data_IF_222667440532
#
_entry.id   IF_222667440532
#
_cell.length_a   1.000
_cell.length_b   1.000
_cell.length_c   1.000
_cell.angle_alpha   90.00
_cell.angle_beta   90.00
_cell.angle_gamma   90.00
#
_symmetry.space_group_name_H-M   'P 1'
#
loop_
_entity.id
_entity.type
_entity.pdbx_description
1 polymer ?
#
# COMPACT_ATOMS: atom_id res chain seq x y z
N UNK A 1 6.49 19.70 -43.19
CA UNK A 1 7.71 19.26 -42.75
C UNK A 1 7.68 18.02 -41.85
N UNK A 2 7.82 17.02 -41.53
CA UNK A 2 7.63 15.82 -40.63
C UNK A 2 9.23 16.16 -39.46
N UNK A 3 8.43 16.37 -38.44
CA UNK A 3 9.90 16.62 -37.45
C UNK A 3 10.15 15.25 -37.18
N UNK A 4 11.76 15.25 -37.39
CA UNK A 4 12.33 13.61 -37.00
C UNK A 4 12.14 13.37 -35.57
N UNK A 5 11.00 12.19 -35.09
CA UNK A 5 11.40 11.76 -33.60
C UNK A 5 12.62 10.33 -33.24
N UNK A 6 12.90 10.42 -32.06
CA UNK A 6 13.93 9.24 -31.41
C UNK A 6 13.13 8.55 -30.64
N UNK A 7 13.45 7.66 -30.59
CA UNK A 7 13.78 6.69 -29.45
C UNK A 7 14.36 7.14 -28.04
N UNK A 8 13.09 7.19 -27.21
CA UNK A 8 13.79 7.35 -26.02
C UNK A 8 14.67 6.73 -25.05
N UNK A 9 15.02 5.24 -25.65
CA UNK A 9 15.78 4.98 -24.85
C UNK A 9 17.45 4.61 -25.91
N UNK A 10 17.32 4.32 -27.32
CA UNK A 10 18.22 3.71 -27.97
C UNK A 10 18.39 5.41 -29.02
N UNK A 11 17.82 6.24 -28.96
CA UNK A 11 18.00 7.40 -29.73
C UNK A 11 17.83 7.61 -31.68
N UNK A 12 17.53 6.39 -31.41
CA UNK A 12 17.18 6.07 -33.04
C UNK A 12 16.35 6.58 -33.93
N UNK A 13 15.78 7.31 -34.91
CA UNK A 13 15.20 7.81 -35.88
C UNK A 13 13.58 6.56 -35.64
N UNK A 14 12.61 7.01 -35.33
CA UNK A 14 11.59 6.26 -35.08
C UNK A 14 10.37 7.05 -36.64
N UNK A 15 9.84 5.75 -37.25
CA UNK A 15 9.19 5.51 -38.31
C UNK A 15 7.49 5.15 -37.64
N UNK A 16 6.76 5.53 -38.18
CA UNK A 16 5.34 5.20 -37.40
C UNK A 16 4.12 6.46 -36.83
N UNK A 17 3.43 5.61 -36.37
CA UNK A 17 2.46 6.55 -35.49
C UNK A 17 2.69 8.21 -35.42
N UNK A 18 2.04 8.98 -34.87
CA UNK A 18 2.61 10.21 -34.02
C UNK A 18 2.91 10.09 -32.29
N UNK A 19 1.75 9.03 -32.47
CA UNK A 19 2.56 9.10 -30.54
C UNK A 19 3.13 8.19 -30.13
N UNK A 20 4.58 7.53 -31.06
CA UNK A 20 4.91 6.38 -31.21
C UNK A 20 6.70 7.10 -30.09
N UNK A 21 6.82 6.46 -28.75
CA UNK A 21 7.72 7.21 -28.13
C UNK A 21 9.14 5.87 -28.31
N UNK A 22 9.46 4.66 -29.11
CA UNK A 22 10.29 4.06 -28.85
C UNK A 22 10.17 3.18 -30.58
N UNK A 23 11.26 2.73 -30.66
CA UNK A 23 11.80 2.15 -31.91
C UNK A 23 10.66 0.72 -32.05
N UNK A 24 11.46 -0.10 -31.11
CA UNK A 24 10.42 -1.57 -30.67
C UNK A 24 10.23 -1.27 -29.19
N UNK A 25 9.56 -2.80 -29.06
CA UNK A 25 9.10 -3.57 -28.13
C UNK A 25 10.02 -3.68 -26.72
N UNK A 26 11.42 -4.06 -27.75
CA UNK A 26 12.17 -3.97 -26.39
C UNK A 26 12.71 -2.92 -26.02
N UNK A 27 12.99 -1.78 -26.97
CA UNK A 27 13.49 -0.49 -26.25
C UNK A 27 13.09 -0.26 -24.94
N UNK A 28 11.28 -0.48 -25.24
CA UNK A 28 10.06 0.02 -24.32
C UNK A 28 10.52 -0.84 -23.27
N UNK A 29 10.71 -1.92 -23.40
CA UNK A 29 11.04 -2.82 -22.14
C UNK A 29 12.51 -2.48 -21.38
N UNK A 30 13.32 -2.33 -22.37
CA UNK A 30 14.74 -1.98 -21.34
C UNK A 30 14.90 -0.75 -20.88
N UNK A 31 13.85 0.52 -20.99
CA UNK A 31 13.73 1.77 -20.64
C UNK A 31 13.06 1.72 -19.30
N UNK A 32 11.51 1.12 -19.50
CA UNK A 32 11.31 0.46 -18.60
C UNK A 32 11.98 0.06 -17.28
N UNK A 33 12.43 -0.76 -17.34
CA UNK A 33 13.66 -1.54 -16.52
C UNK A 33 14.64 -0.40 -15.72
N UNK A 34 15.19 0.47 -16.90
CA UNK A 34 15.90 1.10 -16.67
C UNK A 34 15.93 1.90 -15.34
N UNK A 35 14.69 2.77 -16.10
CA UNK A 35 13.68 3.32 -14.56
C UNK A 35 13.37 2.99 -13.41
N UNK A 36 13.15 1.46 -13.50
CA UNK A 36 12.74 0.68 -12.23
C UNK A 36 13.85 0.19 -11.69
N UNK A 37 15.02 0.46 -12.01
CA UNK A 37 16.48 0.03 -11.20
C UNK A 37 17.23 1.52 -10.96
N UNK A 38 16.33 2.27 -11.42
CA UNK A 38 16.87 3.91 -10.50
C UNK A 38 17.05 4.02 -9.14
N UNK A 39 17.94 4.82 -8.78
CA UNK A 39 18.45 4.85 -7.52
C UNK A 39 17.29 5.15 -6.30
N UNK A 40 16.73 6.25 -7.06
CA UNK A 40 15.15 6.41 -6.30
C UNK A 40 13.91 5.15 -6.54
N UNK A 41 14.19 4.23 -7.17
CA UNK A 41 12.67 2.90 -6.84
C UNK A 41 13.66 2.27 -6.24
N UNK A 42 14.84 1.76 -6.33
CA UNK A 42 15.13 1.23 -5.79
C UNK A 42 15.12 1.60 -3.53
N UNK A 43 15.26 2.52 -3.88
CA UNK A 43 15.21 2.84 -2.21
C UNK A 43 13.57 3.03 -1.94
N UNK A 44 12.85 3.02 -2.46
CA UNK A 44 11.36 3.01 -2.90
C UNK A 44 11.02 1.48 -2.36
N UNK A 45 11.71 0.42 -3.34
CA UNK A 45 11.28 -0.72 -3.23
C UNK A 45 11.76 -1.46 -1.52
N UNK A 46 12.97 -1.19 -1.44
CA UNK A 46 13.57 -1.31 0.28
C UNK A 46 12.58 -0.68 1.46
N UNK A 47 12.12 0.56 1.21
CA UNK A 47 11.44 1.12 2.66
C UNK A 47 10.13 0.16 2.24
N UNK A 48 9.72 0.27 1.00
CA UNK A 48 8.54 -0.75 0.96
C UNK A 48 8.76 -2.04 1.92
N UNK A 49 9.59 -2.80 1.78
CA UNK A 49 9.59 -3.78 1.65
C UNK A 49 9.90 -4.01 3.39
N UNK A 50 10.70 -3.42 4.06
CA UNK A 50 10.61 -2.91 5.13
C UNK A 50 9.12 -2.75 6.25
N UNK A 51 8.38 -1.89 5.71
CA UNK A 51 6.86 -1.65 5.91
C UNK A 51 5.99 -2.96 5.69
N UNK A 52 6.63 -4.01 4.95
CA UNK A 52 5.55 -5.06 4.89
C UNK A 52 6.32 -5.83 5.89
N UNK A 53 7.73 -6.21 5.86
CA UNK A 53 8.08 -7.31 7.08
C UNK A 53 7.69 -6.83 8.39
N UNK A 54 7.44 -5.56 8.55
CA UNK A 54 7.04 -4.64 10.03
C UNK A 54 5.69 -5.32 10.00
N UNK A 55 4.59 -5.04 9.23
CA UNK A 55 3.48 -4.93 8.68
C UNK A 55 2.27 -6.87 9.10
N UNK A 56 3.58 -7.40 8.19
CA UNK A 56 3.17 -9.27 8.20
C UNK A 56 3.81 -9.71 9.83
N UNK A 57 4.83 -8.80 10.46
CA UNK A 57 5.07 -9.89 11.75
C UNK A 57 4.13 -9.04 12.67
N UNK A 58 3.37 -7.32 12.73
CA UNK A 58 2.43 -7.60 13.72
C UNK A 58 0.98 -7.81 13.47
N UNK A 59 0.42 -8.47 12.40
CA UNK A 59 -0.40 -9.30 11.53
C UNK A 59 -0.16 -10.40 12.33
N UNK A 60 1.19 -11.26 12.27
CA UNK A 60 1.36 -12.38 12.86
C UNK A 60 0.36 -12.67 14.32
N UNK A 61 1.07 -11.40 15.22
CA UNK A 61 0.95 -11.32 16.24
C UNK A 61 -0.79 -11.25 16.51
N UNK A 62 -1.82 -10.56 15.92
CA UNK A 62 -2.79 -9.60 16.15
C UNK A 62 -3.75 -10.65 15.45
N UNK A 63 -3.29 -11.44 14.83
CA UNK A 63 -4.60 -12.61 14.33
C UNK A 63 -4.12 -14.11 14.92
N UNK A 64 -2.71 -13.98 15.64
CA UNK A 64 -3.04 -15.36 16.91
C UNK A 64 -3.92 -15.22 17.94
N UNK A 65 -4.51 -14.00 17.79
CA UNK A 65 -5.04 -13.54 19.46
C UNK A 65 -6.61 -14.17 19.07
N UNK A 66 -7.35 -14.10 20.16
CA UNK A 66 -8.94 -14.19 20.15
C UNK A 66 -9.19 -13.72 19.77
N UNK A 67 -10.90 -13.07 19.23
CA UNK A 67 -11.57 -11.93 19.08
C UNK A 67 -11.16 -10.90 19.98
N UNK A 68 -11.58 -11.28 21.29
CA UNK A 68 -12.03 -10.19 22.15
C UNK A 68 -10.63 -9.23 22.58
N UNK A 69 -9.09 -10.41 22.46
CA UNK A 69 -7.62 -9.84 22.23
C UNK A 69 -7.48 -8.74 21.54
N UNK A 70 -7.73 -9.51 20.51
CA UNK A 70 -7.50 -9.23 18.96
C UNK A 70 -8.27 -7.19 19.40
N UNK A 71 -9.52 -6.92 19.47
CA UNK A 71 -9.57 -5.63 20.24
C UNK A 71 -8.78 -4.66 21.13
N UNK A 72 -8.46 -5.68 22.25
CA UNK A 72 -7.06 -4.58 22.65
C UNK A 72 -6.29 -4.64 22.27
N UNK A 73 -5.58 -5.44 21.57
CA UNK A 73 -4.27 -5.11 20.95
C UNK A 73 -4.59 -4.04 19.48
N UNK A 74 -5.59 -4.30 18.65
CA UNK A 74 -5.87 -2.88 17.98
C UNK A 74 -5.92 -2.12 18.75
N UNK A 75 -6.47 -1.09 19.75
CA UNK A 75 -6.55 -0.37 20.94
C UNK A 75 -4.98 0.50 21.34
N UNK A 76 -4.06 -0.89 21.45
CA UNK A 76 -2.94 -0.94 21.63
C UNK A 76 -2.44 -0.47 20.57
N UNK A 77 -2.67 -0.69 19.21
CA UNK A 77 -1.82 -0.02 18.33
C UNK A 77 -2.12 1.43 17.33
N UNK A 78 -3.32 1.08 17.69
CA UNK A 78 -3.90 2.80 17.54
C UNK A 78 -3.00 3.84 18.33
N UNK A 79 -3.14 3.42 19.60
CA UNK A 79 -2.49 4.53 20.27
C UNK A 79 -1.38 4.80 20.51
N UNK A 80 -0.26 3.63 19.89
CA UNK A 80 0.81 4.16 19.52
C UNK A 80 1.12 4.83 18.36
N UNK A 81 0.52 4.77 17.39
CA UNK A 81 0.01 5.26 16.14
C UNK A 81 -0.72 6.84 16.02
N UNK A 82 -1.06 7.13 17.57
CA UNK A 82 -1.96 8.42 17.93
C UNK A 82 -0.49 9.44 18.45
N UNK A 83 0.37 8.52 19.39
CA UNK A 83 1.07 9.11 20.22
C UNK A 83 2.30 9.50 19.07
N UNK A 84 2.68 9.39 18.12
CA UNK A 84 3.71 9.67 16.88
C UNK A 84 4.82 8.74 17.01
N UNK A 85 4.58 7.37 16.78
CA UNK A 85 4.65 6.08 16.30
C UNK A 85 4.86 6.55 14.74
N UNK A 86 5.52 6.93 13.64
CA UNK A 86 5.19 7.17 12.59
C UNK A 86 5.17 6.08 11.71
N UNK A 87 6.26 4.55 12.04
CA UNK A 87 5.81 3.70 11.15
C UNK A 87 4.76 3.02 11.63
N UNK A 88 4.11 2.92 12.79
CA UNK A 88 2.44 2.62 13.03
C UNK A 88 1.53 3.50 12.25
N UNK A 89 1.46 4.19 11.90
CA UNK A 89 0.87 5.10 11.24
C UNK A 89 0.74 4.94 10.24
N UNK A 90 1.78 4.27 9.40
CA UNK A 90 2.05 3.95 7.82
C UNK A 90 1.29 2.87 7.59
N UNK A 91 1.74 2.08 8.35
CA UNK A 91 1.15 0.07 8.68
C UNK A 91 -0.02 0.56 8.64
N UNK A 92 -0.73 1.13 9.75
CA UNK A 92 -2.48 0.65 9.50
C UNK A 92 -2.80 1.37 9.02
N UNK A 93 -2.69 2.65 8.19
CA UNK A 93 -3.37 3.85 7.10
C UNK A 93 -2.85 3.48 5.98
N UNK A 94 -2.30 2.69 5.62
CA UNK A 94 -1.59 2.55 4.18
C UNK A 94 -2.53 1.61 3.33
N UNK A 95 -2.76 2.68 2.24
CA UNK A 95 -4.27 1.81 1.38
C UNK A 95 -3.68 0.71 0.33
N UNK A 96 -1.88 0.90 0.13
CA UNK A 96 -1.35 -0.55 -0.54
C UNK A 96 -1.41 -1.19 0.23
N UNK A 97 -1.36 -1.59 1.40
CA UNK A 97 -1.15 -2.96 2.29
C UNK A 97 -2.81 -3.34 2.57
N UNK A 98 -3.88 -2.66 2.23
CA UNK A 98 -5.20 -2.99 2.70
C UNK A 98 -5.20 -3.74 1.27
N UNK A 99 -4.61 -3.14 0.31
CA UNK A 99 -5.10 -3.83 -1.21
C UNK A 99 -5.37 -5.96 -1.33
N UNK A 100 -6.40 -5.84 -1.68
CA UNK A 100 -6.38 -7.42 -2.07
C UNK A 100 -5.81 -8.07 -2.57
N UNK A 101 -4.89 -7.25 -3.70
CA UNK A 101 -3.70 -8.04 -4.48
C UNK A 101 -2.59 -7.68 -3.59
N UNK A 102 -2.45 -7.19 -2.47
CA UNK A 102 -1.30 -7.47 -1.64
C UNK A 102 -1.23 -8.43 -0.69
N UNK A 103 -0.32 -9.25 -0.50
CA UNK A 103 -0.49 -10.23 0.78
C UNK A 103 0.27 -10.16 1.73
N UNK A 104 1.41 -9.42 1.50
CA UNK A 104 2.41 -8.99 2.08
C UNK A 104 2.31 -9.13 3.88
N UNK A 105 1.18 -8.30 4.19
CA UNK A 105 1.17 -8.46 5.38
C UNK A 105 0.01 -9.07 5.93
N UNK A 106 -0.13 -10.24 4.96
CA UNK A 106 -1.47 -11.42 5.64
C UNK A 106 -0.55 -12.63 5.80
N UNK A 107 -0.38 -12.94 6.73
CA UNK A 107 0.41 -14.41 7.28
C UNK A 107 -0.83 -15.56 7.19
N UNK A 108 -2.08 -15.18 6.80
CA UNK A 108 -3.18 -16.16 6.70
C UNK A 108 -3.41 -16.21 5.26
N UNK A 109 -2.33 -15.66 4.40
CA UNK A 109 -2.80 -16.37 2.68
C UNK A 109 -3.01 -17.75 2.70
N UNK A 110 -3.75 -17.76 1.56
CA UNK A 110 -4.48 -19.09 1.37
C UNK A 110 -5.09 -20.00 2.65
N UNK A 111 -5.42 -19.84 3.69
CA UNK A 111 -6.48 -20.45 4.44
C UNK A 111 -7.87 -20.23 4.31
N UNK A 112 -8.43 -21.27 3.74
CA UNK A 112 -9.86 -21.53 2.96
C UNK A 112 -10.56 -20.76 4.21
N UNK A 113 -11.80 -20.01 3.18
CA UNK A 113 -12.79 -19.37 4.26
C UNK A 113 -13.18 -17.99 4.89
N UNK A 114 -11.68 -17.63 5.32
CA UNK A 114 -11.16 -16.48 5.71
C UNK A 114 -10.33 -15.95 5.18
N UNK A 115 -10.90 -14.82 4.51
CA UNK A 115 -10.48 -13.21 4.15
C UNK A 115 -9.71 -12.58 5.35
N UNK A 116 -8.53 -13.17 5.29
CA UNK A 116 -7.84 -12.48 6.28
C UNK A 116 -7.19 -11.60 5.51
N UNK A 117 -7.79 -9.93 5.70
CA UNK A 117 -7.05 -8.72 5.16
C UNK A 117 -5.71 -8.73 5.91
N UNK A 118 -4.71 -7.46 5.31
CA UNK A 118 -3.90 -6.73 5.97
C UNK A 118 -4.26 -6.59 7.37
N UNK A 119 -2.87 -6.25 8.53
CA UNK A 119 -3.02 -5.40 9.32
C UNK A 119 -4.24 -3.98 9.06
N UNK A 120 -3.45 -3.53 7.92
CA UNK A 120 -3.96 -2.19 7.84
C UNK A 120 -5.74 -2.46 7.27
N UNK A 121 -6.03 -3.39 6.86
CA UNK A 121 -7.65 -3.71 6.11
C UNK A 121 -8.11 -4.21 7.76
N UNK A 122 -7.69 -4.81 8.69
CA UNK A 122 -7.85 -5.34 10.26
C UNK A 122 -8.32 -3.56 11.00
N UNK A 123 -7.18 -3.23 10.81
CA UNK A 123 -7.49 -1.72 11.37
C UNK A 123 -8.44 -0.71 11.01
N UNK A 124 -9.02 -0.73 9.57
CA UNK A 124 -10.30 -0.42 8.70
C UNK A 124 -11.16 -0.54 8.87
N UNK A 125 -11.42 -1.90 9.52
CA UNK A 125 -12.57 -2.18 9.80
C UNK A 125 -13.02 -2.16 11.31
N UNK A 126 -11.74 -2.31 12.36
CA UNK A 126 -12.11 -1.61 13.50
C UNK A 126 -12.46 -0.09 13.57
N UNK A 127 -11.77 0.81 13.07
CA UNK A 127 -11.97 2.34 13.09
C UNK A 127 -13.49 2.75 12.50
N UNK A 128 -13.90 2.20 11.24
CA UNK A 128 -15.25 2.42 11.27
C UNK A 128 -16.55 1.63 11.76
N UNK A 129 -16.01 0.65 12.33
CA UNK A 129 -16.70 -0.51 13.37
C UNK A 129 -16.94 0.56 14.94
N UNK A 130 -15.74 1.06 15.61
CA UNK A 130 -15.93 1.10 16.53
C UNK A 130 -15.70 2.98 17.02
N UNK A 131 -15.02 3.16 15.77
CA UNK A 131 -14.54 5.37 16.02
C UNK A 131 -15.12 5.58 14.63
N UNK A 132 -16.21 5.07 14.15
CA UNK A 132 -17.34 5.68 13.20
C UNK A 132 -16.57 6.43 12.07
N UNK A 133 -14.98 6.19 11.75
CA UNK A 133 -13.77 7.13 10.95
C UNK A 133 -13.20 6.41 10.19
N UNK A 134 -12.36 6.51 9.17
CA UNK A 134 -11.56 5.90 8.38
C UNK A 134 -9.55 5.76 9.12
N UNK A 135 -9.23 4.49 9.00
CA UNK A 135 -8.32 4.22 9.77
C UNK A 135 -6.95 5.33 9.43
N UNK A 136 -7.16 5.82 8.95
CA UNK A 136 -6.55 7.26 8.54
C UNK A 136 -7.02 8.07 9.33
N UNK A 137 -7.96 8.82 9.29
CA UNK A 137 -8.28 9.52 10.37
C UNK A 137 -7.81 9.70 11.74
N UNK A 138 -8.78 8.44 12.13
CA UNK A 138 -8.27 8.03 13.52
C UNK A 138 -6.64 8.18 14.29
N UNK A 139 -5.63 7.11 13.17
CA UNK A 139 -4.60 6.95 13.94
C UNK A 139 -3.41 8.57 13.60
N UNK A 140 -4.52 9.57 12.44
CA UNK A 140 -3.93 10.57 12.27
C UNK A 140 -3.94 11.86 13.55
N UNK A 141 -5.21 11.44 14.36
CA UNK A 141 -5.60 11.96 14.90
C UNK A 141 -6.20 13.40 14.74
N UNK A 142 -6.63 13.44 13.29
CA UNK A 142 -7.26 14.64 12.42
C UNK A 142 -8.86 14.89 13.21
N UNK A 143 -8.80 15.82 13.13
CA UNK A 143 -10.51 16.10 13.61
C UNK A 143 -11.60 15.11 12.73
N UNK A 144 -12.75 14.64 12.80
CA UNK A 144 -13.52 13.96 12.17
C UNK A 144 -14.26 14.79 11.40
N UNK A 145 -14.32 14.28 10.08
CA UNK A 145 -15.61 14.91 9.41
C UNK A 145 -16.65 14.43 9.61
N UNK A 146 -17.77 14.92 10.15
CA UNK A 146 -19.00 14.21 10.26
C UNK A 146 -19.02 13.32 8.68
N UNK A 147 -19.18 11.98 9.57
CA UNK A 147 -19.18 10.21 8.43
C UNK A 147 -20.88 10.77 7.93
N UNK A 148 -21.13 11.64 6.80
CA UNK A 148 -22.29 11.01 6.01
C UNK A 148 -22.64 9.91 5.76
N UNK A 149 -22.08 8.88 5.90
CA UNK A 149 -22.58 7.66 6.14
C UNK A 149 -24.04 7.59 7.16
N UNK A 150 -24.81 7.18 5.97
CA UNK A 150 -26.33 6.67 6.27
C UNK A 150 -25.98 5.48 6.68
N UNK A 151 -25.79 5.15 8.35
CA UNK A 151 -26.33 3.80 8.93
C UNK A 151 -27.96 3.64 8.87
N UNK A 152 -27.83 2.63 7.87
CA UNK A 152 -29.32 1.99 8.08
C UNK A 152 -28.82 0.93 8.76
#
# INVERSE_FOLDING_TARGET
MQSMRFCKHCSNPINGRPNKKFCSPNCRKRFSEGLQNSFESREKKKRNYILFDSAARLAKIYFAQSPFERLGLMQTYISMAREGNSKMREILSNSFLRSPKNDYGNPYKGIRGRNFGSLAAACERYCRSYCNASSANVVYNRAEEPYDGVVS
#
